data_IF_453794707707
#
_entry.id   IF_453794707707
#
_cell.length_a   1.000
_cell.length_b   1.000
_cell.length_c   1.000
_cell.angle_alpha   90.00
_cell.angle_beta   90.00
_cell.angle_gamma   90.00
#
_symmetry.space_group_name_H-M   'P 1'
#
loop_
_entity.id
_entity.type
_entity.pdbx_description
1 polymer ?
#
# COMPACT_ATOMS: atom_id res chain seq x y z
N UNK A 1 12.62 6.30 2.59
CA UNK A 1 12.22 5.27 2.28
C UNK A 1 11.11 4.55 2.93
N UNK A 2 10.71 4.91 4.06
CA UNK A 2 9.46 3.82 4.42
C UNK A 2 8.66 4.82 3.88
N UNK A 3 8.27 5.99 3.72
CA UNK A 3 6.70 6.64 3.28
C UNK A 3 6.63 6.48 1.96
N UNK A 4 7.50 6.15 1.42
CA UNK A 4 7.38 5.73 -0.31
C UNK A 4 6.97 4.13 -0.74
N UNK A 5 7.39 3.49 0.11
CA UNK A 5 7.62 2.13 0.08
C UNK A 5 5.86 1.40 0.74
N UNK A 6 5.23 2.52 1.81
CA UNK A 6 3.58 2.64 2.32
C UNK A 6 2.71 3.03 0.92
N UNK A 7 3.38 3.88 0.41
CA UNK A 7 2.81 4.87 -0.64
C UNK A 7 2.40 3.41 -2.04
N UNK A 8 3.77 3.32 -2.31
CA UNK A 8 3.51 1.95 -3.40
C UNK A 8 3.12 0.48 -3.18
N UNK A 9 3.18 0.17 -2.04
CA UNK A 9 2.43 -1.01 -1.98
C UNK A 9 0.35 -0.83 -1.99
N UNK A 10 0.00 0.47 -1.01
CA UNK A 10 -0.92 1.14 -0.92
C UNK A 10 -1.77 0.95 -2.76
N UNK A 11 -0.45 1.45 -3.56
CA UNK A 11 -1.14 1.66 -5.11
C UNK A 11 -0.73 0.50 -5.44
N UNK A 12 0.07 -0.63 -5.49
CA UNK A 12 -0.70 -1.40 -6.06
C UNK A 12 -1.67 -2.17 -5.83
N UNK A 13 -2.17 -2.13 -4.26
CA UNK A 13 -2.67 -3.31 -3.75
C UNK A 13 -4.12 -2.75 -4.36
N UNK A 14 -4.04 -1.07 -4.46
CA UNK A 14 -5.69 -0.82 -4.80
C UNK A 14 -5.75 -0.96 -6.48
N UNK A 15 -5.02 -0.69 -7.18
CA UNK A 15 -4.79 -0.70 -8.80
C UNK A 15 -5.24 -2.73 -8.75
N UNK A 16 -4.66 -3.51 -8.23
CA UNK A 16 -4.91 -4.85 -8.13
C UNK A 16 -6.58 -5.03 -8.09
N UNK A 17 -7.01 -4.48 -7.13
CA UNK A 17 -8.51 -4.81 -6.34
C UNK A 17 -9.33 -3.75 -7.26
N UNK A 18 -8.99 -2.85 -7.44
CA UNK A 18 -10.34 -1.70 -7.64
C UNK A 18 -9.63 -1.49 -9.34
N UNK A 19 -8.75 -1.43 -9.76
CA UNK A 19 -8.05 -1.00 -11.09
C UNK A 19 -9.09 -0.39 -11.93
N UNK A 20 -9.94 -1.39 -12.37
CA UNK A 20 -10.99 -1.34 -13.32
C UNK A 20 -12.66 -0.83 -13.02
N UNK A 21 -12.29 -0.23 -12.00
CA UNK A 21 -14.18 0.09 -11.49
C UNK A 21 -13.42 1.65 -10.78
N UNK A 22 -12.14 2.04 -10.81
CA UNK A 22 -11.61 2.96 -9.72
C UNK A 22 -12.36 4.23 -10.44
N UNK A 23 -12.16 4.56 -11.20
CA UNK A 23 -12.69 5.48 -12.54
C UNK A 23 -13.97 6.00 -12.37
N UNK A 24 -14.73 5.21 -11.83
CA UNK A 24 -16.29 5.62 -12.22
C UNK A 24 -16.87 5.08 -10.77
N UNK A 25 -16.44 4.79 -9.62
CA UNK A 25 -17.08 4.31 -8.27
C UNK A 25 -17.53 5.51 -7.77
N UNK A 26 -18.84 5.41 -6.82
CA UNK A 26 -18.93 6.37 -5.98
C UNK A 26 -18.17 6.91 -4.67
N UNK A 27 -18.15 8.19 -4.46
CA UNK A 27 -17.40 8.77 -3.24
C UNK A 27 -17.33 7.44 -2.14
N UNK A 28 -16.12 7.32 -2.16
CA UNK A 28 -15.93 6.02 -0.94
C UNK A 28 -16.43 4.79 -0.80
N UNK A 29 -16.71 4.36 -2.30
CA UNK A 29 -17.06 2.94 -2.11
C UNK A 29 -15.80 1.80 -2.21
N UNK A 30 -14.45 2.19 -2.06
CA UNK A 30 -13.63 0.99 -1.38
C UNK A 30 -13.76 1.47 0.29
N UNK A 31 -14.26 2.52 0.84
CA UNK A 31 -13.38 2.81 2.22
C UNK A 31 -13.44 1.72 3.02
N UNK A 32 -14.77 1.10 3.24
CA UNK A 32 -15.33 0.31 4.07
C UNK A 32 -14.03 -1.39 4.40
N UNK A 33 -13.80 -1.55 2.81
CA UNK A 33 -12.65 -2.41 2.95
C UNK A 33 -11.33 -2.05 2.87
N UNK A 34 -10.69 -0.92 2.33
CA UNK A 34 -9.91 -0.38 1.94
C UNK A 34 -9.29 0.15 2.91
N UNK A 35 -10.07 1.01 4.17
CA UNK A 35 -9.41 1.51 5.08
C UNK A 35 -8.72 0.79 6.36
N UNK A 36 -9.00 -0.75 5.74
CA UNK A 36 -8.43 -1.54 6.72
C UNK A 36 -7.01 -1.87 6.43
N UNK A 37 -7.02 -2.23 5.05
CA UNK A 37 -5.64 -2.25 4.76
C UNK A 37 -4.90 -0.95 4.87
N UNK A 38 -5.14 0.31 4.64
CA UNK A 38 -4.46 1.49 4.85
C UNK A 38 -4.10 1.13 6.35
N UNK A 39 -4.74 1.12 7.63
CA UNK A 39 -4.55 0.69 8.68
C UNK A 39 -3.26 -0.15 9.03
N UNK A 40 -3.41 -1.67 8.76
CA UNK A 40 -2.36 -2.43 8.96
C UNK A 40 -1.16 -2.09 8.40
N UNK A 41 -1.28 -1.16 6.94
CA UNK A 41 0.16 -1.38 6.55
C UNK A 41 0.86 -0.12 6.96
N UNK A 42 0.15 0.75 7.50
CA UNK A 42 0.14 1.81 8.19
C UNK A 42 1.01 1.54 9.26
N UNK A 43 0.57 0.60 10.36
CA UNK A 43 0.67 0.34 11.71
C UNK A 43 2.90 -0.70 11.48
N UNK A 44 2.57 -1.40 10.28
CA UNK A 44 3.69 -2.11 9.64
C UNK A 44 4.98 -1.53 9.34
N UNK A 45 4.39 -0.32 8.64
CA UNK A 45 6.03 0.69 8.21
C UNK A 45 6.00 1.69 9.42
N UNK A 46 5.01 1.96 10.00
CA UNK A 46 5.40 2.88 11.11
C UNK A 46 6.06 2.29 12.26
N UNK A 47 5.67 0.50 12.60
CA UNK A 47 6.28 -0.09 13.70
C UNK A 47 7.59 -0.84 14.18
N UNK A 48 7.74 -0.86 12.81
CA UNK A 48 9.04 -1.96 12.62
C UNK A 48 10.09 -1.91 12.01
N UNK A 49 11.30 -1.69 12.47
CA UNK A 49 12.59 -1.35 11.88
C UNK A 49 12.76 -2.57 10.86
N UNK A 50 12.28 -3.61 10.65
CA UNK A 50 12.48 -4.80 9.73
C UNK A 50 11.96 -4.12 8.48
N UNK A 51 11.04 -3.05 8.49
CA UNK A 51 10.25 -2.64 7.20
C UNK A 51 11.64 -1.63 6.36
N UNK A 52 12.32 -1.37 7.06
CA UNK A 52 13.65 -0.79 6.08
C UNK A 52 14.55 -1.69 5.32
N UNK A 53 14.90 -2.96 6.08
CA UNK A 53 15.66 -4.22 5.51
C UNK A 53 14.84 -4.89 4.54
N UNK A 54 13.10 -4.93 4.38
CA UNK A 54 12.42 -5.63 3.29
C UNK A 54 12.56 -4.45 2.32
N UNK A 55 12.31 -3.38 2.32
CA UNK A 55 12.23 -2.14 1.33
C UNK A 55 13.97 -1.82 0.68
N UNK A 56 14.81 -2.16 1.37
CA UNK A 56 16.40 -2.62 0.75
C UNK A 56 16.10 -3.55 -0.16
N UNK A 57 15.51 -5.17 -0.22
CA UNK A 57 15.63 -6.10 -0.54
C UNK A 57 14.82 -5.86 -2.14
N UNK A 58 13.79 -5.35 -1.67
CA UNK A 58 13.04 -4.77 -2.47
C UNK A 58 13.19 -3.85 -3.82
N UNK A 59 13.91 -2.46 -3.22
CA UNK A 59 14.77 -2.24 -4.50
C UNK A 59 15.82 -3.11 -5.23
N UNK A 60 16.65 -3.57 -4.13
CA UNK A 60 17.81 -4.80 -5.01
C UNK A 60 17.27 -4.94 -6.05
N UNK A 61 16.30 -6.00 -5.92
CA UNK A 61 15.52 -6.89 -7.16
C UNK A 61 14.58 -6.37 -8.01
N UNK A 62 14.18 -4.59 -8.50
CA UNK A 62 13.64 -4.12 -8.64
C UNK A 62 15.05 -3.49 -10.26
N UNK A 63 15.54 -3.53 -9.47
CA UNK A 63 16.97 -3.53 -10.64
C UNK A 63 17.28 -4.34 -11.94
#
# INVERSE_FOLDING_TARGET
>A
RIPFAYLEDIHTRFLKNYGKVAHSAPPYAMNDEFSRILHQLMEFYSSNPSADTLSRVRSEVGE
#
